data_IF_327270087278
#
_entry.id   IF_327270087278
#
_cell.length_a   1.000
_cell.length_b   1.000
_cell.length_c   1.000
_cell.angle_alpha   90.00
_cell.angle_beta   90.00
_cell.angle_gamma   90.00
#
_symmetry.space_group_name_H-M   'P 1'
#
loop_
_entity.id
_entity.type
_entity.pdbx_description
1 polymer ?
#
# COMPACT_ATOMS: atom_id res chain seq x y z
N UNK A 1 38.47 -38.32 -24.04
CA UNK A 1 37.38 -37.55 -23.86
C UNK A 1 37.69 -36.78 -21.99
N UNK A 2 38.22 -35.77 -22.18
CA UNK A 2 38.44 -35.33 -20.36
C UNK A 2 37.26 -34.69 -19.93
N UNK A 3 36.90 -35.02 -18.98
CA UNK A 3 35.37 -34.15 -18.75
C UNK A 3 36.13 -33.25 -17.64
N UNK A 4 35.74 -32.15 -18.28
CA UNK A 4 35.58 -30.85 -17.11
C UNK A 4 34.90 -30.70 -16.46
N UNK A 5 34.75 -30.65 -15.32
CA UNK A 5 34.39 -30.60 -13.98
C UNK A 5 33.50 -28.98 -13.78
N UNK A 6 33.00 -28.34 -13.73
CA UNK A 6 32.85 -26.54 -13.52
C UNK A 6 32.07 -26.56 -12.11
N UNK A 7 33.15 -26.07 -11.26
CA UNK A 7 32.39 -25.69 -9.92
C UNK A 7 32.04 -24.35 -9.68
N UNK A 8 30.88 -24.34 -10.14
CA UNK A 8 30.16 -23.36 -9.49
C UNK A 8 30.21 -22.67 -8.37
N UNK A 9 31.16 -21.59 -8.15
CA UNK A 9 30.93 -21.48 -6.23
C UNK A 9 30.32 -20.35 -6.66
N UNK A 10 29.37 -21.00 -5.53
CA UNK A 10 28.26 -19.77 -5.24
C UNK A 10 28.21 -18.96 -4.22
N UNK A 11 29.25 -17.80 -3.99
CA UNK A 11 29.21 -16.94 -3.09
C UNK A 11 27.42 -16.38 -2.45
N UNK A 12 27.31 -17.34 -1.67
CA UNK A 12 26.47 -16.98 -0.73
C UNK A 12 27.50 -15.10 0.00
N UNK A 13 26.58 -14.30 -0.35
CA UNK A 13 26.34 -12.57 0.34
C UNK A 13 25.35 -12.79 1.63
N UNK A 14 25.85 -13.69 2.58
CA UNK A 14 24.55 -13.23 3.79
C UNK A 14 24.64 -11.65 4.19
N UNK A 15 23.99 -10.96 3.31
CA UNK A 15 23.46 -9.89 4.08
C UNK A 15 22.92 -9.55 5.08
N UNK A 16 23.51 -8.86 6.15
CA UNK A 16 23.22 -8.83 7.32
C UNK A 16 21.98 -8.16 7.65
N UNK A 17 20.92 -8.86 7.15
CA UNK A 17 19.12 -8.21 7.74
C UNK A 17 19.61 -7.05 8.85
N UNK A 18 19.71 -6.04 8.41
CA UNK A 18 19.54 -4.97 9.38
C UNK A 18 18.11 -5.03 10.29
N UNK A 19 17.83 -5.46 11.56
CA UNK A 19 16.69 -5.38 11.99
C UNK A 19 15.59 -4.19 11.27
N UNK A 20 15.01 -4.08 10.90
CA UNK A 20 14.12 -2.78 10.45
C UNK A 20 13.26 -2.79 11.48
N UNK A 21 13.30 -1.69 11.85
CA UNK A 21 12.18 -1.07 13.27
C UNK A 21 11.26 -0.73 12.80
N UNK A 22 9.85 -1.37 13.50
CA UNK A 22 8.54 -0.74 13.48
C UNK A 22 8.18 0.66 13.99
N UNK A 23 8.44 1.18 12.57
CA UNK A 23 8.06 2.43 12.72
C UNK A 23 6.85 3.27 12.38
N UNK A 24 6.14 4.48 12.87
CA UNK A 24 4.52 5.18 12.39
C UNK A 24 4.89 6.65 13.08
N UNK A 25 4.51 7.53 11.75
CA UNK A 25 4.51 8.68 12.06
C UNK A 25 5.89 8.92 11.34
N UNK A 26 6.44 10.59 11.32
CA UNK A 26 7.32 11.49 10.53
C UNK A 26 8.22 11.46 11.57
N UNK A 27 9.42 10.94 11.46
CA UNK A 27 10.83 10.63 11.60
C UNK A 27 11.70 11.95 11.87
N UNK A 28 10.91 13.10 11.25
CA UNK A 28 11.77 14.40 10.99
C UNK A 28 11.68 15.09 12.41
N UNK A 29 13.03 15.51 12.30
CA UNK A 29 13.49 16.46 14.27
C UNK A 29 13.33 17.79 14.69
N UNK A 30 13.69 18.38 12.94
CA UNK A 30 13.29 19.57 13.39
C UNK A 30 11.95 20.38 12.79
N UNK A 31 11.41 21.16 14.05
CA UNK A 31 10.24 21.46 13.71
C UNK A 31 10.28 23.13 13.44
N UNK A 32 9.78 23.50 12.68
CA UNK A 32 10.25 25.24 12.31
C UNK A 32 8.96 26.32 12.46
N UNK A 33 7.61 25.23 12.93
CA UNK A 33 6.09 25.76 13.29
C UNK A 33 5.62 24.53 14.37
N UNK A 34 5.28 25.84 14.95
CA UNK A 34 4.05 25.01 15.89
C UNK A 34 2.30 25.17 14.93
N UNK A 35 1.80 24.13 15.34
CA UNK A 35 0.17 24.36 14.43
C UNK A 35 -0.41 25.64 15.55
N UNK A 36 -0.59 26.29 14.43
CA UNK A 36 -0.76 27.72 15.25
C UNK A 36 -2.45 28.19 15.27
N UNK A 37 -2.99 26.97 16.08
CA UNK A 37 -4.57 27.36 16.42
C UNK A 37 -4.40 27.06 17.75
N UNK A 38 -4.29 28.34 18.76
CA UNK A 38 -4.32 28.68 20.15
C UNK A 38 -5.91 28.06 20.68
N UNK A 39 -5.78 27.39 21.53
CA UNK A 39 -7.11 27.47 22.43
C UNK A 39 -8.07 26.23 22.45
N UNK A 40 -8.05 25.54 21.59
CA UNK A 40 -8.94 24.08 21.40
C UNK A 40 -8.38 22.63 21.99
N UNK A 41 -8.97 21.88 22.78
CA UNK A 41 -8.88 20.21 22.70
C UNK A 41 -9.13 20.15 21.57
N UNK A 42 -8.11 19.65 20.73
CA UNK A 42 -8.12 18.73 19.70
C UNK A 42 -7.15 16.86 19.49
N UNK A 43 -7.77 16.50 18.46
CA UNK A 43 -6.70 15.72 17.68
C UNK A 43 -6.25 16.21 16.20
N UNK A 44 -4.81 15.61 16.53
CA UNK A 44 -3.84 15.42 14.82
C UNK A 44 -3.37 14.22 14.71
N UNK A 45 -3.74 13.64 13.19
CA UNK A 45 -3.47 12.48 13.06
C UNK A 45 -2.55 12.71 11.89
N UNK A 46 -1.08 12.05 11.77
CA UNK A 46 -0.75 12.01 10.48
C UNK A 46 -0.97 11.29 9.23
N UNK A 47 -1.23 11.38 8.67
CA UNK A 47 -1.33 10.73 7.43
C UNK A 47 -0.48 9.83 6.32
N UNK A 48 0.80 10.57 6.07
CA UNK A 48 1.49 10.41 5.44
C UNK A 48 2.79 9.00 5.68
N UNK A 49 2.83 8.82 6.63
CA UNK A 49 3.72 7.47 7.54
C UNK A 49 2.94 6.53 8.35
N UNK A 50 2.43 5.52 7.50
CA UNK A 50 1.44 4.75 8.70
C UNK A 50 2.51 3.77 9.06
N UNK A 51 2.17 2.54 10.06
CA UNK A 51 2.60 1.59 10.34
C UNK A 51 3.32 1.07 9.14
N UNK A 52 4.77 0.90 9.31
CA UNK A 52 4.91 0.16 8.24
C UNK A 52 5.20 -1.37 8.41
N UNK A 53 5.05 -1.76 9.46
CA UNK A 53 4.48 -3.09 9.77
C UNK A 53 3.18 -3.77 11.21
N UNK A 54 3.30 -4.83 11.27
CA UNK A 54 1.87 -4.97 12.08
C UNK A 54 3.30 -5.37 13.40
N UNK A 55 2.81 -5.14 14.57
CA UNK A 55 3.41 -5.08 16.11
C UNK A 55 2.81 -4.47 16.70
N UNK A 56 4.29 -4.49 17.83
CA UNK A 56 3.71 -3.19 19.14
C UNK A 56 4.79 -2.03 19.22
N UNK A 57 4.59 -1.01 19.37
CA UNK A 57 4.83 0.65 19.69
C UNK A 57 5.06 0.41 20.92
N UNK A 58 6.65 0.25 21.68
CA UNK A 58 6.56 1.36 22.92
C UNK A 58 7.36 2.07 22.85
N UNK A 59 8.01 3.08 22.17
CA UNK A 59 8.45 4.39 22.61
C UNK A 59 7.39 5.05 21.59
N UNK A 60 7.42 6.84 21.96
CA UNK A 60 6.54 7.46 21.12
C UNK A 60 7.86 8.94 21.03
N UNK A 61 7.95 9.61 20.21
CA UNK A 61 8.61 10.75 20.05
C UNK A 61 7.92 11.73 19.34
N UNK A 62 7.72 13.21 20.09
CA UNK A 62 6.81 14.27 19.42
C UNK A 62 7.35 15.46 20.16
N UNK A 63 7.12 16.38 18.90
CA UNK A 63 7.48 18.24 19.62
C UNK A 63 6.26 19.13 19.95
N UNK A 64 6.63 19.34 20.73
CA UNK A 64 4.88 20.37 21.38
C UNK A 64 5.97 22.18 22.07
N UNK A 65 5.11 22.75 21.16
CA UNK A 65 5.49 24.26 21.19
C UNK A 65 5.70 25.15 22.82
N UNK A 66 5.12 24.27 23.72
CA UNK A 66 5.63 25.25 25.19
C UNK A 66 5.91 24.13 26.01
N UNK A 67 6.95 24.11 26.39
CA UNK A 67 7.41 23.05 27.96
C UNK A 67 6.88 23.54 29.36
N UNK A 68 6.78 22.87 30.65
CA UNK A 68 6.10 22.78 31.79
C UNK A 68 4.47 22.74 31.57
N UNK A 69 3.70 22.32 30.56
CA UNK A 69 2.60 21.71 30.67
C UNK A 69 2.45 20.82 31.59
N UNK A 70 0.93 20.75 31.88
CA UNK A 70 0.94 19.37 33.01
C UNK A 70 -0.48 18.50 32.06
N UNK A 71 -0.22 17.44 32.18
CA UNK A 71 -1.31 16.18 31.14
C UNK A 71 -1.73 16.95 30.22
N UNK A 72 -0.84 17.21 29.45
CA UNK A 72 -1.33 17.97 28.37
C UNK A 72 -1.37 17.39 26.94
N UNK A 73 -1.43 16.21 26.81
CA UNK A 73 -0.59 15.48 25.45
C UNK A 73 -1.08 13.88 25.59
N UNK A 74 -1.60 13.53 24.60
CA UNK A 74 -2.14 12.46 24.65
C UNK A 74 -1.58 11.61 22.99
N UNK A 75 -0.36 10.52 23.18
CA UNK A 75 -0.33 9.50 21.65
C UNK A 75 -1.49 8.70 21.86
N UNK A 76 -1.91 8.94 20.21
CA UNK A 76 -2.93 8.62 19.80
C UNK A 76 -2.61 7.34 18.62
N UNK A 77 -3.30 6.26 18.50
CA UNK A 77 -2.97 5.33 17.17
C UNK A 77 -4.53 4.93 16.74
N UNK A 78 -4.75 5.28 15.63
CA UNK A 78 -5.64 5.36 14.70
C UNK A 78 -5.83 4.34 13.59
N UNK A 79 -6.32 3.23 13.39
CA UNK A 79 -7.20 2.32 12.39
C UNK A 79 -7.52 3.17 11.56
N UNK A 80 -7.47 3.10 9.86
CA UNK A 80 -8.15 3.80 9.12
C UNK A 80 -8.99 2.70 8.04
N UNK A 81 -10.51 2.50 7.93
CA UNK A 81 -11.22 1.69 7.14
C UNK A 81 -11.99 2.67 6.35
N UNK A 82 -11.60 2.53 5.32
CA UNK A 82 -12.23 3.41 4.22
C UNK A 82 -11.83 4.85 4.34
N UNK A 83 -13.06 5.76 4.81
CA UNK A 83 -12.96 6.92 5.21
C UNK A 83 -13.04 7.35 6.68
N UNK A 84 -13.42 6.04 7.47
CA UNK A 84 -13.63 6.18 8.94
C UNK A 84 -12.52 5.76 9.35
N UNK A 85 -12.36 6.62 10.47
CA UNK A 85 -10.90 6.15 11.71
C UNK A 85 -11.57 5.99 12.68
N UNK A 86 -10.99 4.90 13.56
CA UNK A 86 -11.40 4.16 15.00
C UNK A 86 -10.05 4.26 15.73
N UNK A 87 -10.52 5.06 16.93
CA UNK A 87 -9.01 4.90 18.03
C UNK A 87 -8.41 3.16 17.99
N UNK A 88 -7.93 2.71 17.79
CA UNK A 88 -6.78 1.25 18.33
C UNK A 88 -6.30 1.63 20.24
N UNK A 89 -5.91 2.41 20.54
CA UNK A 89 -5.91 2.79 21.86
C UNK A 89 -4.80 4.10 21.85
N UNK A 90 -4.70 4.90 23.05
CA UNK A 90 -3.98 5.96 23.43
C UNK A 90 -3.22 5.53 24.71
N UNK A 91 -2.24 6.62 24.88
CA UNK A 91 -1.20 6.60 26.24
C UNK A 91 -1.02 7.96 26.41
N UNK A 92 -1.03 8.34 28.04
CA UNK A 92 -1.24 10.02 28.46
C UNK A 92 -2.49 9.94 29.24
N UNK A 93 -2.82 10.84 29.83
CA UNK A 93 -1.91 12.23 29.34
C UNK A 93 -0.26 12.49 30.03
N UNK A 94 0.53 12.79 29.20
CA UNK A 94 1.68 13.03 29.21
C UNK A 94 2.21 14.89 29.69
N UNK A 95 2.97 15.09 30.80
CA UNK A 95 3.61 16.15 31.25
C UNK A 95 4.55 16.66 30.21
N UNK A 96 4.19 17.60 29.81
CA UNK A 96 5.50 17.86 29.07
C UNK A 96 6.68 19.15 29.65
N UNK A 97 7.67 18.39 29.52
CA UNK A 97 8.61 18.98 30.23
C UNK A 97 9.57 19.34 29.54
N UNK A 98 9.45 19.11 28.08
CA UNK A 98 10.47 19.89 26.95
C UNK A 98 9.85 20.02 26.01
N UNK A 99 10.52 20.91 24.52
CA UNK A 99 9.53 21.00 23.47
C UNK A 99 9.96 19.53 22.55
N UNK A 100 11.11 18.44 22.80
CA UNK A 100 11.26 17.29 22.57
C UNK A 100 10.95 16.61 23.45
N UNK A 101 9.86 15.77 23.34
CA UNK A 101 9.23 14.62 24.33
C UNK A 101 9.47 13.35 23.70
N UNK A 102 10.40 12.20 24.68
CA UNK A 102 10.33 11.05 24.24
C UNK A 102 9.35 10.21 25.44
N UNK A 103 8.30 9.60 25.05
CA UNK A 103 7.67 8.73 26.12
C UNK A 103 7.45 7.69 26.18
N UNK A 104 7.45 6.64 27.13
CA UNK A 104 7.52 5.09 27.02
C UNK A 104 6.18 4.95 26.68
N UNK A 105 5.08 3.89 25.82
CA UNK A 105 3.88 3.59 25.49
C UNK A 105 3.28 2.40 26.40
N UNK A 106 3.40 2.48 27.68
CA UNK A 106 3.04 1.61 28.75
C UNK A 106 1.70 1.55 29.01
N UNK A 107 0.88 0.38 28.79
CA UNK A 107 1.71 -0.98 28.10
C UNK A 107 1.46 -0.52 26.85
N UNK A 108 2.38 -1.21 25.77
CA UNK A 108 2.64 -1.33 24.09
C UNK A 108 1.64 -0.85 23.68
N UNK A 109 1.71 -0.37 22.27
CA UNK A 109 0.47 -0.18 21.54
C UNK A 109 0.23 -1.54 20.60
N UNK A 110 -0.19 -2.22 20.76
CA UNK A 110 -0.38 -3.11 19.19
C UNK A 110 -1.30 -2.41 17.90
N UNK A 111 -0.41 -2.63 16.92
CA UNK A 111 -0.38 -1.99 15.72
C UNK A 111 -1.05 -3.07 14.61
N UNK A 112 -1.12 -2.50 13.44
CA UNK A 112 -1.07 -3.48 11.96
C UNK A 112 -0.25 -2.76 11.39
N UNK A 113 -0.06 -3.18 10.24
CA UNK A 113 0.56 -2.49 9.13
C UNK A 113 -0.46 -1.18 8.41
N UNK A 114 -0.03 -0.56 8.79
CA UNK A 114 -1.26 0.78 7.68
C UNK A 114 -1.64 1.59 9.10
N UNK A 115 -1.85 1.30 10.34
CA UNK A 115 -2.22 1.78 11.10
C UNK A 115 -1.84 3.62 11.44
N UNK A 116 -2.55 4.38 11.74
CA UNK A 116 -1.95 5.88 12.08
C UNK A 116 -1.63 6.58 13.73
N UNK A 117 -0.12 7.37 13.59
CA UNK A 117 -0.23 7.86 15.07
C UNK A 117 -0.93 9.45 14.91
N UNK A 118 -1.31 9.76 15.76
CA UNK A 118 -1.52 11.47 16.00
C UNK A 118 -1.12 11.54 17.53
N UNK A 119 -1.57 12.87 17.67
CA UNK A 119 -1.41 13.50 19.39
C UNK A 119 -2.70 14.43 19.33
N UNK A 120 -3.40 14.23 20.71
CA UNK A 120 -4.00 14.68 21.08
C UNK A 120 -3.97 15.88 22.08
N UNK A 121 -4.41 16.99 22.05
CA UNK A 121 -3.70 18.15 22.95
C UNK A 121 -5.36 17.88 23.56
N UNK A 122 -4.86 18.21 24.93
CA UNK A 122 -6.17 17.87 26.04
C UNK A 122 -6.54 18.75 27.17
N UNK A 123 -4.99 19.87 27.00
CA UNK A 123 -4.98 20.95 28.10
C UNK A 123 -4.88 22.33 27.30
N UNK A 124 -4.72 23.31 27.61
CA UNK A 124 -4.90 24.60 27.40
C UNK A 124 -3.68 25.03 27.61
N UNK A 125 -2.56 23.97 26.90
CA UNK A 125 -1.19 25.06 27.16
C UNK A 125 -0.29 23.83 26.12
N UNK A 126 0.11 25.01 25.27
CA UNK A 126 1.22 24.53 23.82
C UNK A 126 0.23 24.01 22.95
N UNK A 127 1.23 23.22 21.97
CA UNK A 127 0.71 22.82 20.46
C UNK A 127 1.22 21.68 19.86
N UNK A 128 0.89 20.59 19.31
CA UNK A 128 1.64 19.71 18.21
C UNK A 128 2.66 20.55 17.73
N UNK A 129 4.20 20.10 17.10
CA UNK A 129 5.10 20.65 16.48
C UNK A 129 4.58 20.20 14.95
N UNK A 130 4.22 21.43 13.96
CA UNK A 130 4.35 20.83 12.70
C UNK A 130 5.35 21.26 11.89
N UNK A 131 5.79 20.45 10.90
CA UNK A 131 6.96 21.38 9.95
C UNK A 131 6.22 21.78 8.61
N UNK A 132 6.56 23.28 8.11
CA UNK A 132 6.22 23.58 7.00
C UNK A 132 6.73 22.93 5.61
N UNK A 133 5.87 23.50 4.43
CA UNK A 133 5.50 21.83 3.90
C UNK A 133 6.74 21.12 2.92
N UNK A 134 6.74 20.04 3.01
CA UNK A 134 7.30 19.17 1.76
C UNK A 134 6.38 18.96 1.31
N UNK A 135 6.50 17.93 -0.46
CA UNK A 135 5.51 18.11 -1.41
C UNK A 135 4.86 16.96 -0.64
N UNK A 136 5.06 15.80 0.41
CA UNK A 136 4.74 14.41 0.87
C UNK A 136 4.06 14.54 2.17
N UNK A 137 3.80 15.38 3.05
CA UNK A 137 3.43 15.04 4.65
C UNK A 137 1.62 15.93 4.71
N UNK A 138 0.80 15.46 5.20
CA UNK A 138 -0.05 16.08 5.80
C UNK A 138 -0.39 15.25 6.59
N UNK A 139 -1.32 15.83 7.74
CA UNK A 139 -2.33 15.37 8.47
C UNK A 139 -3.98 16.46 8.59
N UNK A 140 -4.42 15.17 9.30
CA UNK A 140 -6.19 15.61 9.62
C UNK A 140 -6.26 16.32 10.71
N UNK A 141 -6.84 17.17 10.92
CA UNK A 141 -6.99 18.32 12.79
C UNK A 141 -8.57 18.16 13.20
N UNK A 142 -8.78 17.54 13.79
CA UNK A 142 -9.90 17.21 14.34
C UNK A 142 -10.49 17.37 15.91
N UNK A 143 -11.23 17.89 15.91
CA UNK A 143 -12.25 19.10 17.18
C UNK A 143 -12.06 17.63 18.41
N UNK A 144 -11.56 18.40 19.43
CA UNK A 144 -11.53 17.27 20.49
C UNK A 144 -10.91 15.88 20.88
N UNK A 145 -11.02 15.72 22.17
CA UNK A 145 -10.03 14.03 21.78
C UNK A 145 -10.57 12.90 21.57
N UNK A 146 -10.62 13.16 20.44
CA UNK A 146 -11.25 12.44 19.03
C UNK A 146 -11.15 10.80 19.57
N UNK A 147 -12.02 9.66 19.55
CA UNK A 147 -11.81 8.26 18.96
C UNK A 147 -11.76 7.85 18.31
N UNK A 148 -13.30 8.42 17.16
CA UNK A 148 -13.40 8.32 15.92
C UNK A 148 -13.76 9.25 15.01
N UNK A 149 -13.29 9.43 13.76
CA UNK A 149 -14.04 10.41 13.04
C UNK A 149 -14.01 10.50 11.69
N UNK A 150 -14.66 10.92 10.45
CA UNK A 150 -14.88 10.49 9.16
C UNK A 150 -13.51 11.48 8.51
N UNK A 151 -12.66 10.98 7.70
CA UNK A 151 -11.86 12.26 6.80
C UNK A 151 -12.74 12.56 6.13
N UNK A 152 -12.43 13.73 6.05
CA UNK A 152 -12.68 14.86 5.34
C UNK A 152 -11.79 15.70 4.64
N UNK A 153 -11.61 16.11 2.95
CA UNK A 153 -10.27 16.87 2.39
C UNK A 153 -10.09 18.65 3.31
N UNK A 154 -11.40 19.01 3.74
CA UNK A 154 -10.92 20.36 4.03
C UNK A 154 -10.79 20.42 5.69
N UNK A 155 -10.70 19.33 6.57
CA UNK A 155 -9.40 19.35 7.62
C UNK A 155 -8.24 18.87 7.61
N UNK A 156 -7.38 18.52 5.92
CA UNK A 156 -6.29 18.30 5.92
C UNK A 156 -5.30 19.65 5.49
N UNK A 157 -4.19 19.04 6.52
CA UNK A 157 -3.23 20.18 6.80
C UNK A 157 -1.88 20.07 6.18
N UNK A 158 -1.61 20.80 5.23
CA UNK A 158 -0.01 20.43 4.12
C UNK A 158 1.12 20.77 5.12
N UNK A 159 1.23 20.13 6.09
CA UNK A 159 2.20 20.52 6.84
C UNK A 159 2.79 18.44 7.70
N UNK A 160 3.86 19.28 8.04
CA UNK A 160 4.23 17.50 8.74
C UNK A 160 4.05 17.80 10.57
N UNK A 161 2.71 16.65 10.59
CA UNK A 161 3.42 16.72 12.43
C UNK A 161 4.63 15.74 12.57
N UNK A 162 4.91 16.58 13.95
CA UNK A 162 5.97 16.04 14.40
C UNK A 162 5.33 15.01 15.35
N UNK A 163 5.51 13.89 14.89
CA UNK A 163 5.01 12.59 15.70
C UNK A 163 5.84 11.18 15.00
N UNK A 164 6.48 10.69 15.79
CA UNK A 164 6.56 9.25 15.26
C UNK A 164 6.80 8.22 16.64
N UNK A 165 6.30 7.15 16.54
CA UNK A 165 6.86 6.09 17.52
C UNK A 165 7.16 4.94 16.93
N UNK A 166 8.23 4.40 17.73
CA UNK A 166 8.70 2.75 17.59
C UNK A 166 8.38 1.78 18.08
N UNK A 167 8.79 0.30 17.57
CA UNK A 167 8.81 -0.40 18.66
C UNK A 167 8.64 -1.87 17.70
N UNK A 168 8.31 -3.09 18.41
CA UNK A 168 8.90 -4.51 17.58
C UNK A 168 7.99 -5.28 16.71
N UNK A 169 8.43 -5.31 15.30
CA UNK A 169 7.70 -6.07 14.22
C UNK A 169 7.45 -7.31 14.30
N UNK A 170 6.20 -7.79 14.27
CA UNK A 170 6.00 -9.35 14.09
C UNK A 170 5.93 -9.53 12.67
N UNK A 171 4.94 -9.36 11.85
CA UNK A 171 4.75 -8.88 10.55
C UNK A 171 4.71 -8.16 9.40
N UNK A 172 4.88 -8.33 8.69
CA UNK A 172 5.06 -7.06 7.11
C UNK A 172 4.40 -7.77 5.49
N UNK A 173 3.69 -6.81 5.13
CA UNK A 173 3.49 -7.45 3.74
C UNK A 173 4.76 -7.06 2.77
N UNK A 174 5.10 -8.60 2.40
CA UNK A 174 6.26 -8.79 1.61
C UNK A 174 6.09 -8.25 0.64
N UNK A 175 5.09 -8.65 -0.14
CA UNK A 175 4.58 -7.71 -1.60
C UNK A 175 2.88 -7.95 -2.01
N UNK A 176 2.58 -7.45 -3.06
CA UNK A 176 1.22 -7.43 -3.69
C UNK A 176 1.55 -8.26 -4.84
N UNK A 177 0.23 -9.08 -5.32
CA UNK A 177 0.18 -10.14 -6.37
C UNK A 177 -1.19 -8.94 -7.32
N UNK A 178 -0.79 -8.08 -8.05
CA UNK A 178 -2.01 -6.75 -8.28
C UNK A 178 -3.58 -6.88 -8.59
N UNK A 179 -2.75 -8.62 -9.75
CA UNK A 179 -4.19 -8.64 -10.10
C UNK A 179 -4.54 -10.29 -9.85
N UNK A 180 -5.61 -10.73 -9.14
CA UNK A 180 -6.34 -12.20 -9.05
C UNK A 180 -8.09 -12.05 -9.51
N UNK A 181 -8.33 -13.39 -10.00
CA UNK A 181 -9.31 -13.54 -10.28
C UNK A 181 -9.87 -15.22 -10.18
N UNK A 182 -11.10 -15.62 -9.43
CA UNK A 182 -11.84 -16.67 -9.50
C UNK A 182 -13.27 -16.34 -9.42
N UNK A 183 -13.87 -15.98 -11.05
CA UNK A 183 -14.77 -15.53 -11.06
C UNK A 183 -15.20 -15.55 -12.81
N UNK A 184 -16.65 -15.74 -13.31
CA UNK A 184 -16.81 -15.24 -14.43
C UNK A 184 -16.72 -14.35 -15.19
N UNK A 185 -16.03 -14.17 -16.36
CA UNK A 185 -15.70 -13.15 -17.15
C UNK A 185 -16.93 -13.38 -18.54
N UNK A 186 -16.57 -12.47 -19.68
CA UNK A 186 -17.95 -12.18 -20.59
C UNK A 186 -17.53 -13.15 -21.70
N UNK A 187 -18.61 -13.73 -21.94
CA UNK A 187 -18.62 -14.66 -23.26
C UNK A 187 -18.77 -15.95 -22.74
N UNK A 188 -18.56 -16.53 -21.64
CA UNK A 188 -18.95 -17.73 -20.80
C UNK A 188 -16.99 -18.41 -20.22
N UNK A 189 -16.14 -16.97 -20.24
CA UNK A 189 -14.96 -17.22 -19.61
C UNK A 189 -15.31 -17.27 -18.42
N UNK A 190 -13.85 -17.92 -18.05
CA UNK A 190 -13.92 -18.59 -16.07
C UNK A 190 -12.76 -18.25 -15.65
N UNK A 191 -12.32 -17.25 -15.35
CA UNK A 191 -10.80 -16.96 -14.77
C UNK A 191 -10.67 -17.86 -13.56
N UNK A 192 -9.54 -18.06 -12.96
CA UNK A 192 -8.63 -18.48 -12.03
C UNK A 192 -7.44 -17.59 -11.67
N UNK A 193 -7.06 -18.22 -11.12
CA UNK A 193 -5.52 -16.86 -10.16
C UNK A 193 -4.90 -18.87 -9.90
N UNK A 194 -3.52 -19.25 -10.67
CA UNK A 194 -2.63 -19.99 -10.62
C UNK A 194 -1.64 -19.09 -9.36
N UNK A 195 -1.24 -19.73 -8.28
CA UNK A 195 -0.33 -19.03 -7.42
C UNK A 195 0.75 -20.39 -7.17
N UNK A 196 2.27 -20.08 -7.33
CA UNK A 196 3.48 -20.66 -7.00
C UNK A 196 4.50 -20.05 -5.67
N UNK A 197 4.35 -20.73 -4.78
CA UNK A 197 5.64 -20.24 -3.66
C UNK A 197 6.74 -21.33 -3.84
N UNK A 198 8.30 -20.28 -4.23
CA UNK A 198 9.11 -20.81 -4.08
C UNK A 198 9.68 -20.64 -2.81
N UNK A 199 9.95 -21.47 -1.80
CA UNK A 199 10.79 -20.98 -0.67
C UNK A 199 12.67 -21.13 -1.23
N UNK A 200 13.39 -20.51 -0.84
CA UNK A 200 15.11 -20.28 -0.83
C UNK A 200 15.26 -21.58 -0.41
N UNK A 201 16.50 -22.07 -0.68
CA UNK A 201 17.21 -23.76 0.03
C UNK A 201 17.92 -23.25 1.14
N UNK A 202 17.13 -23.27 2.20
CA UNK A 202 17.30 -23.38 3.24
C UNK A 202 16.95 -24.28 4.61
N UNK A 203 17.23 -24.36 5.46
CA UNK A 203 16.61 -25.72 6.40
C UNK A 203 15.66 -25.43 7.07
N UNK A 204 15.04 -24.21 6.94
CA UNK A 204 13.82 -23.65 7.54
C UNK A 204 12.80 -23.29 6.52
N UNK A 205 11.38 -24.00 6.58
CA UNK A 205 9.95 -23.29 5.58
C UNK A 205 10.14 -22.15 6.34
N UNK A 206 9.72 -21.53 4.88
CA UNK A 206 9.02 -20.08 4.82
C UNK A 206 7.23 -20.42 5.08
N UNK A 207 7.01 -19.65 6.18
CA UNK A 207 5.28 -19.33 6.75
C UNK A 207 4.80 -18.23 6.55
N UNK A 208 3.94 -18.45 5.79
CA UNK A 208 3.15 -16.63 5.89
C UNK A 208 1.89 -16.83 5.76
N UNK A 209 1.32 -15.40 4.87
CA UNK A 209 -0.24 -16.18 4.80
C UNK A 209 -0.54 -14.72 3.44
N UNK A 210 -1.66 -15.46 2.86
CA UNK A 210 -2.30 -14.86 1.35
C UNK A 210 -3.20 -14.08 2.48
N UNK A 211 -3.38 -12.51 1.99
CA UNK A 211 -4.45 -11.68 2.05
C UNK A 211 -5.14 -10.91 0.96
N UNK A 212 -6.57 -11.71 0.63
CA UNK A 212 -7.19 -11.49 -0.61
C UNK A 212 -7.88 -9.32 -0.76
N UNK A 213 -7.93 -8.97 -1.30
CA UNK A 213 -7.89 -7.52 -1.25
C UNK A 213 -9.25 -7.45 -2.50
N UNK A 214 -10.20 -7.28 -2.23
CA UNK A 214 -11.78 -7.87 -2.47
C UNK A 214 -12.30 -6.42 -3.49
N UNK A 215 -12.54 -6.43 -5.03
CA UNK A 215 -12.79 -5.16 -5.37
C UNK A 215 -13.74 -4.06 -5.10
N UNK A 216 -13.27 -2.68 -5.01
CA UNK A 216 -14.49 -2.20 -4.22
C UNK A 216 -14.59 -2.04 -2.74
N UNK A 217 -14.12 -2.66 -2.07
CA UNK A 217 -13.65 -2.80 -0.59
C UNK A 217 -12.78 -2.11 -0.04
N UNK A 218 -12.67 -1.22 1.19
CA UNK A 218 -11.21 -1.06 1.61
C UNK A 218 -10.76 -2.50 2.57
N UNK A 219 -9.84 -2.23 2.37
CA UNK A 219 -9.04 -3.46 2.89
C UNK A 219 -8.92 -3.11 4.72
N UNK A 220 -9.26 -4.56 5.35
CA UNK A 220 -9.01 -4.40 6.75
C UNK A 220 -8.65 -5.40 6.93
N UNK A 221 -8.89 -5.45 8.66
CA UNK A 221 -8.44 -6.91 9.38
C UNK A 221 -9.16 -8.25 8.98
N UNK A 222 -11.03 -7.80 9.00
CA UNK A 222 -11.84 -9.28 8.21
C UNK A 222 -11.46 -9.42 6.79
N UNK A 223 -10.27 -8.95 6.20
CA UNK A 223 -10.05 -9.50 5.15
C UNK A 223 -9.90 -11.14 4.91
N UNK A 224 -9.84 -11.68 4.25
CA UNK A 224 -9.96 -13.22 3.89
C UNK A 224 -8.54 -13.32 3.83
N UNK A 225 -7.76 -14.54 4.45
CA UNK A 225 -7.12 -15.10 4.29
C UNK A 225 -6.31 -16.58 4.77
N UNK A 226 -5.41 -16.95 4.29
CA UNK A 226 -5.02 -18.51 4.08
C UNK A 226 -3.52 -18.40 4.13
N UNK A 227 -3.33 -19.15 5.70
CA UNK A 227 -1.96 -19.30 5.66
C UNK A 227 -1.01 -20.31 4.78
N UNK A 228 0.12 -20.11 4.77
CA UNK A 228 0.78 -21.29 4.04
C UNK A 228 2.26 -21.43 4.44
N UNK A 229 2.89 -22.71 4.34
CA UNK A 229 4.46 -23.31 4.95
C UNK A 229 5.18 -23.83 3.80
N UNK A 230 6.24 -23.91 3.45
CA UNK A 230 6.52 -24.11 2.22
C UNK A 230 8.08 -24.76 2.74
N UNK A 231 8.48 -25.72 2.47
CA UNK A 231 9.34 -26.66 2.81
C UNK A 231 10.64 -26.21 2.12
N UNK A 232 11.89 -25.32 2.72
CA UNK A 232 13.44 -25.06 2.55
C UNK A 232 13.56 -26.01 0.90
N UNK A 233 13.87 -24.84 -0.21
CA UNK A 233 14.37 -25.89 -1.80
C UNK A 233 12.80 -26.01 -2.21
N UNK A 234 11.98 -25.61 -1.83
CA UNK A 234 10.40 -26.96 -2.37
C UNK A 234 9.90 -25.71 -3.06
N UNK A 235 8.76 -26.11 -4.00
CA UNK A 235 7.54 -25.19 -4.45
C UNK A 235 5.83 -25.66 -3.92
N UNK A 236 5.36 -25.13 -3.64
CA UNK A 236 4.33 -24.79 -3.05
C UNK A 236 2.97 -24.26 -4.65
N UNK A 237 1.84 -25.04 -5.29
CA UNK A 237 1.06 -24.48 -5.89
C UNK A 237 -0.30 -24.82 -5.64
N UNK A 238 -0.81 -24.05 -5.97
CA UNK A 238 -2.30 -23.39 -5.85
C UNK A 238 -3.14 -23.36 -7.03
N UNK A 239 -3.91 -24.06 -7.41
CA UNK A 239 -4.31 -24.05 -8.93
C UNK A 239 -5.07 -22.35 -9.50
N UNK A 240 -6.09 -22.76 -8.12
CA UNK A 240 -6.91 -21.86 -8.08
C UNK A 240 -6.82 -20.81 -6.71
N UNK A 241 -5.88 -19.99 -6.70
CA UNK A 241 -5.68 -19.72 -5.10
C UNK A 241 -7.63 -19.05 -4.39
N UNK A 242 -7.62 -18.22 -5.03
CA UNK A 242 -9.44 -17.71 -4.15
C UNK A 242 -10.17 -18.62 -4.30
N UNK A 243 -10.28 -19.80 -4.88
CA UNK A 243 -11.10 -20.94 -4.61
C UNK A 243 -10.83 -21.50 -3.24
N UNK A 244 -9.40 -21.90 -3.50
CA UNK A 244 -8.72 -22.62 -1.57
C UNK A 244 -8.90 -21.11 -0.45
N UNK A 245 -9.24 -20.28 -0.66
CA UNK A 245 -9.39 -19.42 0.41
C UNK A 245 -10.89 -19.41 0.64
N UNK A 246 -11.70 -20.12 -0.09
CA UNK A 246 -13.18 -19.68 -0.26
C UNK A 246 -14.01 -18.34 -0.51
N UNK A 247 -13.13 -17.51 -1.64
CA UNK A 247 -13.12 -16.14 -1.85
C UNK A 247 -13.45 -15.99 -3.43
N UNK A 248 -13.93 -16.88 -4.17
CA UNK A 248 -14.50 -17.19 -5.44
C UNK A 248 -15.36 -15.67 -5.81
N UNK A 249 -15.87 -15.44 -6.88
CA UNK A 249 -17.09 -14.69 -7.84
C UNK A 249 -16.68 -13.34 -7.51
N UNK A 250 -15.33 -12.91 -7.61
CA UNK A 250 -14.96 -11.37 -7.40
C UNK A 250 -13.14 -11.74 -7.36
N UNK A 251 -13.18 -10.51 -8.41
CA UNK A 251 -11.69 -9.90 -8.33
C UNK A 251 -10.86 -9.11 -7.42
N UNK A 252 -9.47 -9.04 -7.17
CA UNK A 252 -9.21 -8.43 -6.32
C UNK A 252 -7.55 -8.17 -7.03
N UNK A 253 -6.65 -8.20 -5.52
CA UNK A 253 -5.13 -7.92 -5.52
C UNK A 253 -5.01 -9.34 -3.79
N UNK A 254 -3.80 -10.06 -3.98
CA UNK A 254 -3.20 -10.70 -3.36
C UNK A 254 -2.05 -9.78 -2.13
N UNK A 255 -1.90 -9.84 -1.04
CA UNK A 255 -1.20 -9.41 -0.52
C UNK A 255 -0.28 -10.63 0.01
N UNK A 256 0.98 -10.96 0.12
CA UNK A 256 1.53 -11.67 0.62
C UNK A 256 2.94 -11.52 1.98
N UNK A 257 1.88 -11.72 3.13
CA UNK A 257 2.06 -11.20 4.39
C UNK A 257 3.30 -12.21 5.18
N UNK A 258 4.44 -11.80 5.41
CA UNK A 258 5.59 -12.71 6.01
C UNK A 258 6.09 -12.52 7.36
N UNK A 259 6.34 -13.47 8.55
CA UNK A 259 6.73 -12.41 9.78
C UNK A 259 7.79 -12.30 9.19
N UNK A 260 8.43 -11.18 10.43
CA UNK A 260 9.24 -9.85 10.26
C UNK A 260 10.43 -10.49 10.28
N UNK A 261 11.66 -10.57 9.21
CA UNK A 261 12.63 -10.61 9.10
C UNK A 261 12.66 -12.15 8.41
N UNK A 262 11.53 -12.82 8.17
CA UNK A 262 11.52 -13.86 7.20
C UNK A 262 12.18 -14.24 5.82
N UNK A 263 13.04 -14.73 5.38
CA UNK A 263 13.48 -14.71 4.08
C UNK A 263 11.85 -14.73 3.01
N UNK A 264 12.12 -13.45 1.81
CA UNK A 264 11.40 -13.38 1.29
C UNK A 264 11.10 -14.88 0.03
N UNK A 265 10.22 -15.22 -0.11
CA UNK A 265 10.19 -16.37 -1.13
C UNK A 265 10.06 -16.11 -2.56
N UNK A 266 10.21 -16.38 -3.33
CA UNK A 266 9.72 -16.28 -5.19
C UNK A 266 8.47 -16.73 -4.59
N UNK A 267 7.74 -15.76 -5.55
CA UNK A 267 6.48 -15.94 -5.62
C UNK A 267 6.15 -15.32 -7.24
N UNK A 268 5.34 -16.38 -7.90
CA UNK A 268 4.66 -16.08 -9.25
C UNK A 268 2.69 -16.71 -9.21
N UNK A 269 2.58 -15.95 -10.10
CA UNK A 269 0.96 -16.02 -10.18
C UNK A 269 0.82 -16.15 -11.85
N UNK A 270 -0.35 -16.57 -12.12
CA UNK A 270 -0.95 -16.49 -13.58
C UNK A 270 -2.46 -16.60 -13.26
N UNK A 271 -2.88 -15.32 -13.99
CA UNK A 271 -4.33 -15.59 -14.01
C UNK A 271 -4.65 -16.02 -15.48
N UNK A 272 -5.97 -16.80 -15.53
CA UNK A 272 -6.01 -17.78 -17.08
C UNK A 272 -6.99 -17.95 -17.09
N UNK A 273 -8.09 -18.38 -18.16
CA UNK A 273 -9.24 -18.47 -18.73
C UNK A 273 -9.58 -19.72 -18.85
N UNK A 274 -10.14 -20.44 -17.57
CA UNK A 274 -10.02 -22.31 -17.77
C UNK A 274 -11.35 -22.47 -18.68
N UNK A 275 -11.19 -22.57 -20.17
CA UNK A 275 -12.56 -23.18 -20.75
C UNK A 275 -12.30 -24.65 -20.98
N UNK A 276 -11.80 -25.23 -20.24
CA UNK A 276 -11.81 -26.73 -20.27
C UNK A 276 -11.31 -27.52 -21.20
N UNK A 277 -10.28 -26.93 -22.36
CA UNK A 277 -9.67 -27.53 -23.16
C UNK A 277 -8.98 -26.58 -23.99
N UNK A 278 -8.14 -25.66 -22.95
CA UNK A 278 -6.63 -25.14 -23.14
C UNK A 278 -6.81 -23.81 -22.09
N UNK A 279 -5.70 -23.54 -21.63
CA UNK A 279 -5.40 -22.16 -21.01
C UNK A 279 -5.19 -21.10 -21.35
N UNK A 280 -5.91 -19.69 -21.47
CA UNK A 280 -5.12 -18.80 -21.57
C UNK A 280 -4.63 -17.83 -20.52
N UNK A 281 -3.91 -17.18 -20.49
CA UNK A 281 -3.20 -16.37 -19.59
C UNK A 281 -2.33 -15.73 -19.63
N UNK A 282 -1.95 -14.49 -18.61
CA UNK A 282 -1.23 -13.59 -18.29
C UNK A 282 -0.21 -14.03 -17.11
N UNK A 283 1.14 -13.90 -16.93
CA UNK A 283 1.80 -13.84 -15.55
C UNK A 283 2.00 -12.50 -14.83
N UNK A 284 1.37 -12.85 -13.38
CA UNK A 284 1.81 -11.34 -12.67
C UNK A 284 3.10 -11.84 -12.01
N UNK A 285 3.44 -10.93 -11.62
CA UNK A 285 4.99 -10.46 -10.69
C UNK A 285 4.68 -10.61 -8.96
N UNK A 286 4.85 -10.81 -8.12
CA UNK A 286 4.76 -10.31 -7.01
C UNK A 286 5.68 -8.78 -7.15
N UNK A 287 4.54 -7.91 -6.75
CA UNK A 287 5.48 -6.52 -6.58
C UNK A 287 5.72 -6.19 -5.19
N UNK A 288 7.74 -6.26 -5.17
CA UNK A 288 8.02 -6.34 -3.58
C UNK A 288 7.27 -4.89 -2.88
N UNK A 289 6.59 -4.94 -1.52
CA UNK A 289 6.00 -3.44 -0.82
C UNK A 289 7.58 -3.63 0.30
N UNK A 290 8.36 -4.09 0.74
CA UNK A 290 9.10 -4.02 1.57
C UNK A 290 10.29 -3.33 0.97
N UNK A 291 11.14 -2.18 1.57
CA UNK A 291 12.44 -0.98 1.34
C UNK A 291 12.06 -0.58 0.28
N UNK A 292 10.59 0.20 -0.47
CA UNK A 292 10.91 1.11 -1.23
C UNK A 292 11.47 2.08 -1.38
N UNK A 293 12.27 2.83 -2.26
CA UNK A 293 13.06 4.04 -2.31
C UNK A 293 12.43 5.00 -3.50
N UNK A 294 12.09 5.82 -3.87
CA UNK A 294 11.56 6.48 -4.86
C UNK A 294 12.59 6.13 -6.18
N UNK A 295 12.28 5.19 -6.91
CA UNK A 295 13.16 5.00 -7.75
C UNK A 295 12.33 5.01 -9.42
N UNK A 296 12.90 5.39 -10.35
CA UNK A 296 12.79 5.29 -11.59
C UNK A 296 12.38 4.01 -12.16
N UNK A 297 11.78 3.65 -12.72
CA UNK A 297 11.39 2.01 -12.93
C UNK A 297 10.29 1.10 -12.12
N UNK A 298 10.41 1.51 -11.18
CA UNK A 298 9.20 0.87 -10.24
C UNK A 298 8.00 0.73 -10.46
N UNK A 299 7.39 -0.46 -9.87
CA UNK A 299 5.89 -0.20 -10.09
C UNK A 299 4.81 -0.04 -8.90
N UNK A 300 5.41 0.74 -7.71
CA UNK A 300 4.74 1.71 -6.88
C UNK A 300 5.15 2.58 -7.35
N UNK A 301 3.60 3.38 -7.32
CA UNK A 301 3.58 5.15 -7.59
C UNK A 301 3.37 5.67 -6.07
N UNK A 302 4.38 7.06 -5.45
CA UNK A 302 3.91 7.37 -4.69
C UNK A 302 3.63 8.63 -4.95
N UNK A 303 3.46 9.69 -4.24
CA UNK A 303 3.17 10.99 -3.97
C UNK A 303 4.22 12.01 -4.95
N UNK A 304 4.14 12.51 -5.96
CA UNK A 304 4.59 13.30 -6.60
C UNK A 304 5.02 12.43 -8.11
N UNK A 305 4.89 10.89 -8.21
CA UNK A 305 5.87 9.64 -9.18
C UNK A 305 3.94 10.37 -10.50
N UNK A 306 5.06 10.09 -11.35
CA UNK A 306 4.46 10.13 -13.01
C UNK A 306 4.92 8.85 -13.53
N UNK A 307 4.03 8.58 -14.68
CA UNK A 307 4.38 7.45 -15.57
C UNK A 307 3.35 7.22 -16.56
N UNK A 308 3.42 6.10 -17.18
CA UNK A 308 2.33 5.85 -18.01
C UNK A 308 2.01 4.40 -18.29
N UNK A 309 0.98 3.81 -18.56
CA UNK A 309 -0.18 2.95 -18.94
C UNK A 309 -0.23 3.28 -20.43
N UNK A 310 -0.09 1.67 -21.27
CA UNK A 310 -0.57 1.81 -22.47
C UNK A 310 -2.19 0.80 -23.22
N UNK A 311 -2.97 1.13 -23.83
CA UNK A 311 -4.03 0.81 -24.12
C UNK A 311 -3.59 -0.55 -25.40
N UNK A 312 -4.64 -0.94 -25.91
CA UNK A 312 -4.20 -1.83 -27.12
C UNK A 312 -4.15 -1.03 -28.19
N UNK A 313 -3.28 -1.67 -29.43
CA UNK A 313 -2.80 -1.03 -30.64
C UNK A 313 -3.78 -1.25 -31.71
N UNK A 314 -4.80 -2.02 -31.53
CA UNK A 314 -6.82 -2.21 -32.00
C UNK A 314 -7.48 -1.87 -30.85
N UNK A 315 -8.14 -1.34 -30.90
CA UNK A 315 -9.15 -0.82 -30.17
C UNK A 315 -10.62 -1.96 -30.05
N UNK A 316 -10.86 -1.85 -31.55
CA UNK A 316 -12.05 -2.95 -31.75
C UNK A 316 -11.90 -4.58 -31.63
N UNK A 317 -10.12 -5.19 -31.74
CA UNK A 317 -10.30 -6.53 -31.22
C UNK A 317 -9.93 -6.67 -30.01
N UNK A 318 -9.29 -5.53 -28.99
CA UNK A 318 -8.92 -5.71 -28.18
C UNK A 318 -10.21 -4.82 -26.93
N UNK A 319 -10.16 -5.15 -25.65
CA UNK A 319 -10.50 -4.12 -24.72
C UNK A 319 -9.91 -3.84 -23.21
N UNK A 320 -10.15 -2.68 -22.76
CA UNK A 320 -8.90 -2.51 -21.74
C UNK A 320 -9.88 -2.40 -20.51
N UNK A 321 -9.33 -2.62 -19.23
CA UNK A 321 -9.40 -2.39 -18.28
C UNK A 321 -8.58 -1.98 -17.30
N UNK A 322 -8.35 -0.82 -16.27
CA UNK A 322 -7.78 0.14 -15.73
C UNK A 322 -7.48 -0.48 -14.55
N UNK A 323 -6.21 -1.14 -13.81
CA UNK A 323 -6.95 -1.79 -12.13
C UNK A 323 -6.08 -0.79 -11.48
N UNK A 324 -6.41 -0.43 -9.97
CA UNK A 324 -5.50 0.33 -9.04
C UNK A 324 -5.53 -0.32 -8.01
N UNK A 325 -4.74 -0.30 -7.27
CA UNK A 325 -4.23 -1.22 -5.63
C UNK A 325 -3.51 0.16 -5.26
N UNK A 326 -4.35 0.70 -3.88
CA UNK A 326 -3.54 1.49 -3.28
C UNK A 326 -2.87 0.86 -2.35
N UNK A 327 -2.10 1.34 -1.64
CA UNK A 327 -1.37 0.90 -0.68
C UNK A 327 -1.91 1.30 1.15
N UNK A 328 -1.12 1.10 1.86
CA UNK A 328 -1.38 1.50 3.50
C UNK A 328 -1.64 2.92 3.81
N UNK A 329 -1.11 3.65 2.74
CA UNK A 329 -1.44 5.43 2.85
C UNK A 329 -3.30 5.50 1.98
N UNK A 330 -3.48 5.18 1.46
CA UNK A 330 -4.68 5.25 0.44
C UNK A 330 -3.80 5.49 -1.02
N UNK A 331 -4.65 6.23 -2.19
CA UNK A 331 -4.37 6.82 -3.28
C UNK A 331 -5.36 8.35 -3.37
N UNK A 332 -4.94 9.18 -3.77
CA UNK A 332 -5.19 10.55 -4.55
C UNK A 332 -4.35 10.55 -6.24
N UNK A 333 -5.46 10.20 -7.53
CA UNK A 333 -4.20 9.96 -8.47
C UNK A 333 -4.89 11.41 -9.34
N UNK A 334 -4.28 11.13 -10.75
CA UNK A 334 -5.15 11.53 -12.15
C UNK A 334 -4.67 10.75 -12.90
N UNK A 335 -5.79 10.18 -13.94
CA UNK A 335 -5.92 9.61 -15.44
C UNK A 335 -5.78 10.34 -16.43
N UNK A 336 -4.99 10.70 -17.21
CA UNK A 336 -5.02 11.59 -18.31
C UNK A 336 -4.89 10.29 -19.43
N UNK A 337 -5.90 10.13 -20.72
CA UNK A 337 -5.78 9.84 -21.45
C UNK A 337 -4.91 11.03 -22.93
N UNK A 338 -4.21 10.14 -23.71
CA UNK A 338 -3.92 10.81 -24.50
C UNK A 338 -3.82 9.48 -25.94
N UNK A 339 -4.29 10.55 -27.00
CA UNK A 339 -4.35 9.68 -28.21
C UNK A 339 -3.24 9.06 -28.57
N UNK A 340 -2.16 8.35 -29.69
CA UNK A 340 -1.59 7.71 -30.30
C UNK A 340 -0.57 8.99 -30.52
N UNK A 341 -0.67 10.18 -31.00
CA UNK A 341 -0.27 11.02 -31.60
C UNK A 341 0.26 12.32 -30.34
N UNK A 342 0.30 11.67 -29.35
CA UNK A 342 0.17 12.34 -28.00
C UNK A 342 -0.33 13.71 -27.66
N UNK A 343 -1.57 14.13 -28.55
CA UNK A 343 -2.36 15.01 -28.18
C UNK A 343 -3.66 14.25 -26.72
N UNK A 344 -3.82 15.38 -25.96
CA UNK A 344 -4.61 14.69 -25.17
C UNK A 344 -6.15 14.66 -25.15
N UNK A 345 -6.57 13.38 -24.68
CA UNK A 345 -8.21 13.00 -25.57
C UNK A 345 -9.07 13.23 -24.38
N UNK A 346 -8.54 13.98 -22.86
CA UNK A 346 -9.79 14.26 -22.07
C UNK A 346 -9.41 15.36 -21.31
N UNK A 347 -9.76 16.25 -20.59
CA UNK A 347 -9.36 16.75 -19.07
C UNK A 347 -8.63 15.96 -18.15
N UNK A 348 -9.09 14.26 -18.23
CA UNK A 348 -8.30 13.52 -17.05
C UNK A 348 -9.42 12.97 -15.55
N UNK A 349 -9.06 12.45 -15.13
CA UNK A 349 -10.08 11.69 -14.08
C UNK A 349 -9.15 11.46 -13.15
N UNK A 350 -9.85 12.41 -11.88
CA UNK A 350 -9.39 12.48 -10.64
C UNK A 350 -9.99 11.30 -9.45
N UNK A 351 -9.17 10.12 -9.28
CA UNK A 351 -9.57 8.91 -8.28
C UNK A 351 -8.70 9.47 -6.83
N UNK A 352 -9.44 8.50 -6.39
CA UNK A 352 -8.80 8.65 -4.55
C UNK A 352 -9.63 7.13 -4.32
N UNK A 353 -8.75 6.55 -4.13
CA UNK A 353 -9.42 5.22 -3.07
C UNK A 353 -8.32 5.46 -1.48
N UNK A 354 -9.53 4.68 -0.34
CA UNK A 354 -8.74 4.50 0.75
C UNK A 354 -7.93 3.54 0.68
N UNK A 355 -6.91 3.80 1.88
CA UNK A 355 -5.84 2.44 2.73
C UNK A 355 -6.46 1.07 1.99
N UNK A 356 -5.27 0.21 1.07
CA UNK A 356 -6.04 -1.13 0.84
C UNK A 356 -6.70 -1.95 -0.05
N UNK A 357 -6.79 -0.51 -0.74
CA UNK A 357 -8.34 -0.81 -1.33
C UNK A 357 -7.69 -1.16 -3.07
N UNK A 358 -8.47 -2.54 -3.93
CA UNK A 358 -8.10 -2.39 -5.55
C UNK A 358 -9.65 -2.33 -5.70
N UNK A 359 -9.39 -1.72 -6.94
CA UNK A 359 -11.19 -1.38 -7.91
C UNK A 359 -10.23 -1.42 -9.30
N UNK A 360 -11.16 -2.39 -10.29
CA UNK A 360 -11.14 -2.33 -12.03
C UNK A 360 -12.04 -1.55 -12.67
N UNK A 361 -11.98 -1.36 -13.40
CA UNK A 361 -13.12 -0.72 -14.31
C UNK A 361 -12.39 -0.55 -15.68
N UNK A 362 -13.84 -0.75 -16.78
CA UNK A 362 -13.55 -0.42 -17.96
C UNK A 362 -12.21 0.95 -18.34
N UNK A 363 -11.57 1.11 -19.39
CA UNK A 363 -10.68 2.18 -19.88
C UNK A 363 -11.97 3.53 -19.50
N UNK A 364 -12.67 3.17 -20.65
CA UNK A 364 -13.98 4.82 -20.43
C UNK A 364 -14.33 5.24 -18.92
N UNK A 365 -14.91 4.52 -18.24
CA UNK A 365 -14.88 4.21 -16.84
C UNK A 365 -13.76 5.16 -15.82
N UNK A 366 -12.29 4.72 -16.14
CA UNK A 366 -11.49 5.28 -15.51
C UNK A 366 -10.74 6.58 -16.03
N UNK A 367 -10.86 6.73 -17.44
CA UNK A 367 -10.43 7.71 -18.23
C UNK A 367 -11.12 8.74 -18.55
N UNK A 368 -12.34 8.68 -18.43
CA UNK A 368 -13.43 9.35 -18.45
C UNK A 368 -13.77 9.64 -20.40
N UNK A 369 -12.98 8.86 -21.51
CA UNK A 369 -13.08 9.02 -22.91
C UNK A 369 -12.63 7.66 -23.00
N UNK A 370 -13.54 7.13 -24.33
CA UNK A 370 -13.36 5.68 -24.95
C UNK A 370 -12.22 5.63 -25.14
N UNK A 371 -11.82 4.33 -25.42
CA UNK A 371 -11.01 3.51 -25.81
C UNK A 371 -10.31 3.89 -27.57
N UNK A 372 -9.27 3.65 -27.64
CA UNK A 372 -8.84 4.29 -29.13
C UNK A 372 -7.51 3.81 -29.50
N UNK A 373 -7.54 3.42 -30.96
CA UNK A 373 -6.08 2.49 -31.34
C UNK A 373 -4.58 3.22 -30.67
N UNK A 374 -3.81 2.84 -30.17
CA UNK A 374 -2.44 2.96 -29.70
C UNK A 374 -2.71 4.07 -28.35
N UNK A 375 -4.37 4.47 -28.08
CA UNK A 375 -4.30 5.78 -26.86
C UNK A 375 -3.08 5.05 -25.55
N UNK A 376 -3.00 5.68 -24.57
CA UNK A 376 -2.34 5.63 -23.14
C UNK A 376 -2.72 6.81 -22.34
N UNK A 377 -2.04 6.35 -21.21
CA UNK A 377 -3.03 7.30 -19.80
C UNK A 377 -1.50 7.54 -19.30
N UNK A 378 -1.74 9.31 -18.80
CA UNK A 378 -0.75 9.47 -18.06
C UNK A 378 -1.40 9.66 -16.60
N UNK A 379 -0.55 8.81 -15.83
CA UNK A 379 -0.67 8.51 -14.33
C UNK A 379 0.11 9.93 -13.62
N UNK A 380 -0.66 10.59 -13.00
CA UNK A 380 -0.24 11.39 -11.60
C UNK A 380 -0.91 11.46 -10.11
N UNK A 381 0.07 11.21 -9.32
CA UNK A 381 -0.22 10.37 -7.68
C UNK A 381 0.12 12.05 -7.01
N UNK A 382 -1.16 12.49 -6.31
CA UNK A 382 -0.44 13.84 -5.87
C UNK A 382 -0.40 13.35 -4.36
N UNK A 383 -1.12 11.96 -3.68
CA UNK A 383 -1.25 11.68 -2.31
C UNK A 383 -0.91 9.86 -2.43
N UNK A 384 -0.48 9.45 -1.33
CA UNK A 384 -0.06 8.35 -0.93
C UNK A 384 0.67 7.09 -2.14
N UNK A 385 0.46 6.21 -1.73
CA UNK A 385 0.45 5.31 -2.91
C UNK A 385 -0.10 4.13 -3.48
N UNK A 386 0.39 3.80 -4.59
CA UNK A 386 -0.80 2.57 -5.62
C UNK A 386 0.43 2.22 -6.82
N UNK A 387 -0.03 0.63 -6.71
CA UNK A 387 0.04 -0.12 -8.09
C UNK A 387 -0.67 0.28 -9.48
N UNK A 388 -0.71 0.69 -10.30
CA UNK A 388 -1.20 0.62 -11.31
C UNK A 388 -1.25 -0.38 -12.51
N UNK A 389 -2.12 -0.96 -13.15
CA UNK A 389 -2.17 -1.68 -14.32
C UNK A 389 -3.33 -2.18 -15.17
N UNK A 390 -2.96 -2.74 -16.51
CA UNK A 390 -4.18 -2.58 -17.33
C UNK A 390 -4.38 -3.98 -18.04
N UNK A 391 -5.52 -4.17 -17.96
CA UNK A 391 -5.25 -5.55 -18.34
C UNK A 391 -5.98 -5.59 -19.75
N UNK A 392 -5.74 -5.87 -20.94
CA UNK A 392 -5.60 -5.70 -22.36
C UNK A 392 -6.74 -7.37 -22.73
N UNK A 393 -7.58 -7.59 -22.82
CA UNK A 393 -8.19 -8.62 -23.05
C UNK A 393 -8.66 -8.60 -24.72
N UNK A 394 -8.63 -9.75 -25.30
CA UNK A 394 -9.36 -10.16 -26.91
C UNK A 394 -10.77 -10.21 -26.46
N UNK A 395 -11.25 -9.46 -27.24
CA UNK A 395 -12.90 -9.91 -27.23
C UNK A 395 -13.36 -11.33 -28.06
N UNK A 396 -12.86 -11.88 -28.82
CA UNK A 396 -13.34 -13.04 -29.09
C UNK A 396 -12.73 -14.50 -29.09
N UNK A 397 -11.83 -14.09 -28.26
CA UNK A 397 -11.19 -15.40 -27.01
C UNK A 397 -11.36 -15.33 -25.74
N UNK A 398 -10.89 -13.98 -25.70
CA UNK A 398 -11.42 -13.47 -23.71
C UNK A 398 -9.68 -13.84 -23.28
N UNK A 399 -8.49 -13.98 -24.48
CA UNK A 399 -7.05 -14.20 -23.80
C UNK A 399 -6.98 -12.89 -22.86
N UNK A 400 -6.96 -12.56 -21.73
CA UNK A 400 -5.65 -11.74 -21.16
C UNK A 400 -4.43 -11.98 -21.22
N UNK A 401 -4.16 -10.86 -21.54
CA UNK A 401 -2.52 -9.64 -21.24
C UNK A 401 -2.72 -8.77 -20.02
N UNK A 402 -1.78 -8.79 -19.44
CA UNK A 402 -1.73 -7.77 -18.46
C UNK A 402 0.04 -6.82 -18.39
N UNK A 403 -0.27 -5.42 -18.19
CA UNK A 403 1.03 -4.74 -18.42
C UNK A 403 0.85 -4.22 -16.88
N UNK A 404 1.67 -4.27 -15.68
CA UNK A 404 1.87 -2.99 -14.70
C UNK A 404 2.75 -1.84 -14.92
N UNK A 405 1.96 -0.48 -14.74
CA UNK A 405 2.44 0.57 -14.88
C UNK A 405 3.91 0.83 -14.60
N UNK A 406 4.98 1.77 -14.64
CA UNK A 406 6.28 1.93 -14.50
C UNK A 406 6.24 3.05 -13.83
N UNK A 407 6.86 3.94 -12.90
CA UNK A 407 7.21 5.13 -12.69
C UNK A 407 8.38 5.72 -13.16
N UNK A 408 7.96 6.58 -14.34
CA UNK A 408 8.91 7.52 -15.19
C UNK A 408 9.66 8.81 -14.86
N UNK A 409 8.76 9.23 -13.92
CA UNK A 409 9.81 10.62 -13.50
C UNK A 409 8.80 10.88 -11.72
N UNK A 410 9.66 11.41 -10.83
CA UNK A 410 8.91 12.42 -10.07
C UNK A 410 8.63 13.81 -10.02
N UNK A 411 7.79 14.77 -10.02
CA UNK A 411 7.84 15.82 -9.99
C UNK A 411 8.78 15.96 -8.59
N UNK A 412 9.45 16.78 -8.47
CA UNK A 412 10.44 17.21 -7.19
C UNK A 412 9.98 18.70 -7.03
#
# INVERSE_FOLDING_TARGET
MKTRRLVVLAMLVAGTVSAQTLTVGNTYSNPNSSDGNLGAVRTDVELTHPANATGTLDTATFYWSSSGCSAAAKVKVFRRVGDNFTLVAERGPFNINANLMTVTLSPAIPVLQGDLIGLARVANCGNPGAVSPGYDAYYVQVAGDATSFTYSASVVQGNRLQVYATGTATEVVAGVIPSVASNQGRGGAYFRTLVQVLAPFSSSPVSGKFVFRKKGTPGGPADASMPFSVAGGSVESWTDLLNSMGTTGNPGSIDVVLPWGASTPLVGAQVYNDQGNGTTGFREELIPTINHSFAVGTNIFFSGATGYMFGPADANTYRANIAVRSLEAGVEATLRAYHADGTAAGSGQSLRYPPNTWNQDSWAVMTGVALEDGAYVRISVSRGSAIFQVSIVDNITNDPADVVARVLGAVI
#
